data_IF_245558600846
#
_entry.id   IF_245558600846
#
_cell.length_a   1.000
_cell.length_b   1.000
_cell.length_c   1.000
_cell.angle_alpha   90.00
_cell.angle_beta   90.00
_cell.angle_gamma   90.00
#
_symmetry.space_group_name_H-M   'P 1'
#
loop_
_entity.id
_entity.type
_entity.pdbx_description
1 polymer ?
#
# COMPACT_ATOMS: atom_id res chain seq x y z
N UNK A 1 17.29 16.77 0.74
CA UNK A 1 15.80 16.60 0.66
C UNK A 1 15.34 17.46 1.82
N UNK A 2 14.65 18.24 2.09
CA UNK A 2 14.04 18.46 3.22
C UNK A 2 13.83 17.21 4.21
N UNK A 3 13.97 17.06 5.52
CA UNK A 3 13.55 16.37 6.40
C UNK A 3 11.82 15.86 6.00
N UNK A 4 11.13 17.00 6.33
CA UNK A 4 9.43 16.97 6.32
C UNK A 4 9.23 16.26 4.66
N UNK A 5 9.66 16.74 3.91
CA UNK A 5 9.41 16.66 2.01
C UNK A 5 9.72 15.27 2.21
N UNK A 6 11.11 14.52 3.27
CA UNK A 6 10.99 12.98 2.27
C UNK A 6 9.82 12.12 3.23
N UNK A 7 9.77 12.41 4.70
CA UNK A 7 8.64 11.74 5.45
C UNK A 7 7.11 11.54 4.77
N UNK A 8 7.10 13.13 4.26
CA UNK A 8 5.79 13.58 3.52
C UNK A 8 5.80 12.78 1.81
N UNK A 9 6.65 12.55 1.42
CA UNK A 9 7.03 11.48 0.50
C UNK A 9 6.27 10.20 0.85
N UNK A 10 7.21 9.49 1.34
CA UNK A 10 7.52 8.37 2.37
C UNK A 10 5.98 7.65 2.24
N UNK A 11 5.18 8.84 3.42
CA UNK A 11 4.08 8.57 3.81
C UNK A 11 2.88 8.26 2.65
N UNK A 12 3.25 9.57 1.69
CA UNK A 12 2.28 9.02 0.39
C UNK A 12 2.39 8.19 0.08
N UNK A 13 3.96 7.91 -0.54
CA UNK A 13 3.71 6.12 -1.08
C UNK A 13 3.22 5.32 -0.24
N UNK A 14 3.63 5.00 1.28
CA UNK A 14 2.82 3.71 2.00
C UNK A 14 1.39 4.10 1.74
N UNK A 15 0.63 5.06 1.69
CA UNK A 15 -0.90 5.39 1.54
C UNK A 15 -1.25 4.41 0.31
N UNK A 16 -0.63 5.29 -0.45
CA UNK A 16 -0.91 5.05 -1.85
C UNK A 16 -0.74 3.42 -2.14
N UNK A 17 0.30 2.87 -2.15
CA UNK A 17 0.76 1.59 -2.43
C UNK A 17 -0.58 0.75 -0.88
N UNK A 18 -0.71 0.73 -0.13
CA UNK A 18 -1.75 0.16 0.79
C UNK A 18 -2.78 0.07 0.74
N UNK A 19 -3.24 1.67 0.17
CA UNK A 19 -5.01 1.49 0.01
C UNK A 19 -5.32 1.40 -1.58
N UNK A 20 -4.29 0.66 -2.42
CA UNK A 20 -4.69 0.44 -3.85
C UNK A 20 -4.48 -1.12 -3.82
N UNK A 21 -4.06 -1.73 -2.88
CA UNK A 21 -3.99 -3.29 -2.38
C UNK A 21 -5.39 -3.90 -1.57
N UNK A 22 -5.70 -2.62 -0.50
CA UNK A 22 -7.31 -2.97 -0.30
C UNK A 22 -8.56 -2.47 -1.28
N UNK A 23 -8.12 -1.63 -1.92
CA UNK A 23 -9.22 -1.13 -3.06
C UNK A 23 -9.54 -2.82 -4.12
N UNK A 24 -8.31 -3.28 -4.49
CA UNK A 24 -7.79 -4.50 -5.40
C UNK A 24 -8.79 -5.53 -4.47
N UNK A 25 -8.98 -5.80 -3.08
CA UNK A 25 -9.30 -6.71 -2.81
C UNK A 25 -10.21 -6.56 -2.11
N UNK A 26 -11.17 -5.13 -2.03
CA UNK A 26 -12.50 -4.82 -1.72
C UNK A 26 -13.33 -4.80 -2.28
N UNK A 27 -13.02 -3.90 -3.95
CA UNK A 27 -14.06 -3.41 -5.05
C UNK A 27 -14.48 -4.42 -5.40
N UNK A 28 -15.60 -4.42 -6.43
CA UNK A 28 -16.21 -5.54 -6.67
C UNK A 28 -15.63 -4.83 -8.32
N UNK A 29 -15.39 -5.78 -9.34
CA UNK A 29 -14.90 -5.82 -10.53
C UNK A 29 -13.57 -5.69 -10.67
N UNK A 30 -12.93 -6.10 -9.62
CA UNK A 30 -11.18 -6.13 -9.71
C UNK A 30 -10.72 -7.32 -9.85
N UNK A 31 -9.75 -7.82 -10.41
CA UNK A 31 -9.08 -8.94 -10.47
C UNK A 31 -8.65 -9.83 -9.42
N UNK A 32 -8.48 -8.80 -8.21
CA UNK A 32 -8.25 -9.52 -6.77
C UNK A 32 -9.03 -9.33 -6.05
N UNK A 33 -10.42 -9.10 -6.18
CA UNK A 33 -11.93 -9.30 -5.13
C UNK A 33 -11.97 -10.66 -4.43
N UNK A 34 -11.97 -10.28 -3.26
CA UNK A 34 -12.41 -11.24 -2.29
C UNK A 34 -10.87 -12.26 -2.26
N UNK A 35 -9.57 -12.02 -2.84
CA UNK A 35 -8.21 -12.72 -2.39
C UNK A 35 -7.56 -12.56 -0.76
N UNK A 36 -8.72 -12.58 0.07
CA UNK A 36 -8.48 -12.87 1.02
C UNK A 36 -7.26 -11.81 1.89
N UNK A 37 -7.52 -12.24 3.67
CA UNK A 37 -6.24 -11.30 4.13
C UNK A 37 -5.10 -11.35 3.94
N UNK A 38 -4.52 -12.62 3.55
CA UNK A 38 -3.25 -13.01 3.22
C UNK A 38 -2.33 -11.96 1.87
N UNK A 39 -3.27 -11.62 1.00
CA UNK A 39 -2.57 -10.86 -0.11
C UNK A 39 -2.95 -9.03 0.45
N UNK A 40 -4.00 -9.02 1.63
CA UNK A 40 -3.61 -7.75 2.26
C UNK A 40 -2.79 -7.40 2.43
N UNK A 41 -1.87 -8.34 3.75
CA UNK A 41 -0.98 -8.31 4.64
C UNK A 41 0.31 -8.81 3.93
N UNK A 42 0.70 -9.33 3.14
CA UNK A 42 1.49 -9.61 2.10
C UNK A 42 1.60 -8.13 1.40
N UNK A 43 1.07 -7.72 0.79
CA UNK A 43 0.83 -6.49 -0.02
C UNK A 43 0.99 -5.42 0.74
N UNK A 44 0.64 -5.14 2.02
CA UNK A 44 1.08 -4.21 3.15
C UNK A 44 2.67 -4.16 3.52
N UNK A 45 3.00 -5.01 3.78
CA UNK A 45 4.47 -5.56 3.77
C UNK A 45 5.63 -5.38 2.82
N UNK A 46 5.20 -5.09 1.65
CA UNK A 46 5.87 -4.12 0.22
C UNK A 46 5.74 -2.91 0.36
N UNK A 47 4.39 -2.51 0.80
CA UNK A 47 3.87 -1.42 0.48
C UNK A 47 5.04 -0.31 1.80
N UNK A 48 4.54 -1.15 3.13
CA UNK A 48 5.74 -0.17 3.56
C UNK A 48 7.43 -0.11 3.52
N UNK A 49 7.54 -1.75 2.82
CA UNK A 49 9.07 -1.92 2.72
C UNK A 49 10.05 -1.00 1.86
N UNK A 50 8.99 -0.58 0.66
CA UNK A 50 9.46 0.49 -0.38
C UNK A 50 9.86 1.86 0.03
N UNK A 51 9.36 2.74 0.78
CA UNK A 51 9.68 4.28 1.07
C UNK A 51 10.38 4.11 2.82
N UNK A 52 10.63 2.76 3.30
CA UNK A 52 11.88 2.85 4.63
C UNK A 52 12.40 2.04 3.88
N UNK A 53 13.56 2.28 2.93
CA UNK A 53 14.72 2.01 2.35
C UNK A 53 14.92 3.21 1.51
#
# INVERSE_FOLDING_TARGET
>A
MSHVLAEFVGTALMVYLGDSICANCTLDKTKGHNAGWIVIAAGWGFAVGLPAY
#
